data_IF_669079046150
#
_entry.id   IF_669079046150
#
_cell.length_a   1.000
_cell.length_b   1.000
_cell.length_c   1.000
_cell.angle_alpha   90.00
_cell.angle_beta   90.00
_cell.angle_gamma   90.00
#
_symmetry.space_group_name_H-M   'P 1'
#
loop_
_entity.id
_entity.type
_entity.pdbx_description
1 polymer ?
#
# COMPACT_ATOMS: atom_id res chain seq x y z
N UNK A 1 -9.88 -7.63 2.97
CA UNK A 1 -9.39 -6.96 2.37
C UNK A 1 -7.85 -6.13 2.26
N UNK A 2 -7.47 -6.36 3.74
CA UNK A 2 -5.92 -5.62 3.35
C UNK A 2 -5.30 -7.36 3.15
N UNK A 3 -5.73 -8.49 4.19
CA UNK A 3 -5.34 -9.80 3.84
C UNK A 3 -5.01 -10.48 2.10
N UNK A 4 -5.36 -10.09 1.54
CA UNK A 4 -5.76 -10.43 -0.22
C UNK A 4 -4.63 -9.39 -0.80
N UNK A 5 -3.92 -8.32 0.19
CA UNK A 5 -2.46 -7.73 -1.01
C UNK A 5 -1.33 -8.16 -0.39
N UNK A 6 -1.46 -9.14 0.62
CA UNK A 6 -0.10 -10.39 0.35
C UNK A 6 -0.21 -11.48 -0.18
N UNK A 7 -1.61 -11.70 -1.11
CA UNK A 7 -1.93 -12.83 -2.21
C UNK A 7 -1.11 -12.24 -3.39
N UNK A 8 -0.96 -10.46 -3.39
CA UNK A 8 -0.84 -9.69 -4.90
C UNK A 8 0.61 -10.18 -4.77
N UNK A 9 1.58 -10.42 -4.33
CA UNK A 9 2.72 -10.64 -3.79
C UNK A 9 3.39 -11.97 -3.99
N UNK A 10 2.50 -13.04 -4.18
CA UNK A 10 2.79 -14.35 -4.55
C UNK A 10 2.92 -14.46 -6.43
N UNK A 11 2.31 -13.29 -6.95
CA UNK A 11 2.42 -12.90 -8.62
C UNK A 11 3.65 -13.25 -8.84
N UNK A 12 4.50 -14.46 -9.75
CA UNK A 12 5.70 -13.97 -10.34
C UNK A 12 6.14 -12.85 -10.91
N UNK A 13 5.05 -11.64 -11.36
CA UNK A 13 4.99 -10.49 -12.31
C UNK A 13 5.94 -9.91 -11.29
N UNK A 14 5.31 -9.72 -9.94
CA UNK A 14 4.92 -8.86 -8.95
C UNK A 14 6.46 -9.41 -8.46
N UNK A 15 6.35 -10.25 -7.99
CA UNK A 15 7.62 -11.04 -7.74
C UNK A 15 9.10 -10.82 -8.39
N UNK A 16 8.84 -10.15 -9.56
CA UNK A 16 10.40 -9.90 -10.62
C UNK A 16 10.16 -8.27 -10.54
N UNK A 17 9.03 -7.47 -10.27
CA UNK A 17 9.34 -6.44 -10.55
C UNK A 17 9.68 -5.17 -9.58
N UNK A 18 9.22 -6.08 -8.05
CA UNK A 18 9.41 -5.66 -6.87
C UNK A 18 10.84 -6.95 -6.22
N UNK A 19 11.54 -7.06 -6.49
CA UNK A 19 12.89 -7.73 -6.25
C UNK A 19 13.78 -6.75 -5.78
N UNK A 20 14.10 -6.50 -4.41
CA UNK A 20 14.94 -5.42 -4.08
C UNK A 20 14.05 -4.36 -3.64
N UNK A 21 12.97 -4.08 -3.84
CA UNK A 21 12.22 -3.06 -3.70
C UNK A 21 11.66 -3.13 -1.95
N UNK A 22 12.59 -2.09 -1.02
CA UNK A 22 12.65 -2.43 0.32
C UNK A 22 12.15 -0.63 0.71
N UNK A 23 10.84 -0.63 1.02
CA UNK A 23 10.14 0.76 0.87
C UNK A 23 8.80 0.29 2.28
N UNK A 24 8.77 1.23 3.17
CA UNK A 24 7.82 1.75 3.58
C UNK A 24 6.86 2.74 3.65
N UNK A 25 5.61 2.23 3.59
CA UNK A 25 4.62 3.13 2.61
C UNK A 25 3.72 3.77 3.36
N UNK A 26 3.13 4.64 3.93
CA UNK A 26 2.08 5.63 4.94
C UNK A 26 1.15 6.18 4.19
N UNK A 27 -0.12 5.54 4.39
CA UNK A 27 -1.52 6.63 3.73
C UNK A 27 -1.90 6.88 4.85
N UNK A 28 -2.51 8.08 4.30
CA UNK A 28 -2.97 8.82 5.65
C UNK A 28 -4.53 9.62 4.84
N UNK A 29 -5.60 9.33 5.83
CA UNK A 29 -7.19 9.18 5.33
C UNK A 29 -7.59 10.14 6.31
N UNK A 30 -7.69 11.42 5.76
CA UNK A 30 -8.00 12.76 6.21
C UNK A 30 -9.59 12.68 6.42
N UNK A 31 -10.58 12.17 6.37
CA UNK A 31 -12.06 12.14 6.04
C UNK A 31 -12.27 11.09 6.94
N UNK A 32 -11.23 10.64 7.44
CA UNK A 32 -11.98 9.32 8.39
C UNK A 32 -11.04 9.57 9.39
N UNK A 33 -10.14 10.35 9.71
CA UNK A 33 -8.78 10.28 10.53
C UNK A 33 -8.20 9.41 10.87
N UNK A 34 -7.80 8.35 9.72
CA UNK A 34 -7.06 6.74 9.77
C UNK A 34 -5.57 7.30 9.08
N UNK A 35 -4.51 6.54 10.30
CA UNK A 35 -3.43 6.47 8.76
C UNK A 35 -3.22 4.63 9.02
N UNK A 36 -2.35 4.25 8.34
CA UNK A 36 -2.20 2.67 7.89
C UNK A 36 -0.75 2.92 7.09
N UNK A 37 -0.22 2.10 7.72
CA UNK A 37 1.10 1.76 6.75
C UNK A 37 1.65 0.22 6.27
N UNK A 38 2.31 0.33 5.46
CA UNK A 38 2.91 -1.22 4.49
C UNK A 38 4.09 -1.10 4.71
N UNK A 39 4.75 -2.04 4.81
CA UNK A 39 6.29 -2.35 4.73
C UNK A 39 6.20 -3.26 3.39
N UNK A 40 6.63 -3.33 2.43
CA UNK A 40 7.62 -4.39 1.78
C UNK A 40 8.96 -4.66 1.66
N UNK A 41 9.36 -5.72 2.15
CA UNK A 41 10.52 -6.13 1.30
C UNK A 41 10.62 -7.49 0.77
N UNK A 42 12.27 -7.41 -0.46
CA UNK A 42 12.15 -8.34 -1.16
C UNK A 42 11.00 -9.08 -1.71
N UNK A 43 10.06 -7.82 -2.81
CA UNK A 43 8.83 -8.77 -3.01
C UNK A 43 7.44 -9.29 -2.08
N UNK A 44 8.09 -9.24 -1.02
CA UNK A 44 6.84 -9.24 0.11
C UNK A 44 6.14 -9.00 0.61
N UNK A 45 5.11 -9.08 1.14
CA UNK A 45 4.26 -7.76 2.23
C UNK A 45 4.77 -8.27 3.60
N UNK A 46 5.50 -7.72 4.09
CA UNK A 46 6.04 -7.64 5.49
C UNK A 46 5.48 -7.00 6.64
N UNK A 47 4.09 -6.41 6.96
CA UNK A 47 3.75 -5.83 7.46
C UNK A 47 2.27 -5.10 6.79
N UNK A 48 1.56 -5.21 7.57
CA UNK A 48 0.59 -3.99 7.37
C UNK A 48 -0.11 -3.48 8.60
N UNK A 49 -0.19 -2.34 9.09
CA UNK A 49 -0.77 -2.09 10.27
C UNK A 49 -1.70 -0.57 10.41
N UNK A 50 -2.18 -0.58 11.26
CA UNK A 50 -3.37 1.27 11.87
C UNK A 50 -1.84 1.60 12.46
N UNK A 51 -1.85 2.98 11.91
CA UNK A 51 -1.08 4.20 12.93
C UNK A 51 0.51 4.49 11.94
N UNK A 52 1.19 5.45 12.93
CA UNK A 52 2.08 5.81 11.99
C UNK A 52 3.00 5.42 11.58
N UNK A 53 4.63 5.23 11.22
CA UNK A 53 5.79 4.93 11.24
C UNK A 53 6.60 5.83 10.35
N UNK A 54 7.56 5.79 10.31
CA UNK A 54 8.46 6.24 9.89
C UNK A 54 8.81 5.31 8.16
N UNK A 55 8.53 6.10 7.56
CA UNK A 55 8.02 5.69 5.67
C UNK A 55 8.85 6.57 4.82
N UNK A 56 9.31 6.34 3.68
CA UNK A 56 10.39 6.57 2.65
C UNK A 56 9.00 7.23 2.14
N UNK A 57 7.93 6.81 1.85
CA UNK A 57 6.72 7.15 0.97
C UNK A 57 5.33 7.65 1.92
N UNK A 58 4.97 8.85 1.80
CA UNK A 58 3.71 9.09 1.98
C UNK A 58 2.76 9.84 0.91
N UNK A 59 1.39 9.06 1.71
CA UNK A 59 0.53 9.52 0.42
C UNK A 59 -1.00 10.36 1.37
N UNK A 60 -1.05 11.13 1.01
CA UNK A 60 -2.54 11.36 1.58
C UNK A 60 -3.41 11.46 0.63
N UNK A 61 -4.39 10.88 1.08
CA UNK A 61 -5.73 11.03 0.03
C UNK A 61 -7.19 10.65 1.00
N UNK A 62 -8.22 10.93 0.07
CA UNK A 62 -9.84 10.38 1.18
C UNK A 62 -9.54 8.60 0.44
N UNK A 63 -10.51 7.96 1.91
CA UNK A 63 -10.71 6.83 1.74
C UNK A 63 -11.01 5.94 0.38
N UNK A 64 -12.21 6.96 -0.25
CA UNK A 64 -12.70 6.65 -1.14
C UNK A 64 -11.90 5.99 -2.53
N UNK A 65 -10.92 7.27 -2.47
CA UNK A 65 -10.04 7.68 -3.55
C UNK A 65 -9.30 6.00 -3.46
N UNK A 66 -8.77 6.06 -2.07
CA UNK A 66 -7.64 4.73 -1.85
C UNK A 66 -8.27 3.06 -2.72
N UNK A 67 -9.88 2.99 -2.22
CA UNK A 67 -10.55 1.64 -2.85
C UNK A 67 -11.06 2.13 -4.01
N UNK A 68 -11.25 3.17 -5.01
CA UNK A 68 -11.22 3.64 -6.06
C UNK A 68 -9.87 2.66 -6.90
N UNK A 69 -8.79 3.55 -6.13
CA UNK A 69 -7.67 2.85 -6.58
C UNK A 69 -6.90 1.51 -6.82
N UNK A 70 -7.64 0.78 -5.64
CA UNK A 70 -7.74 -0.43 -5.89
C UNK A 70 -8.10 -1.67 -6.55
N UNK A 71 -9.39 -0.88 -6.62
CA UNK A 71 -10.49 -1.78 -7.55
C UNK A 71 -10.20 -1.28 -8.99
N UNK A 72 -9.26 -0.56 -9.48
CA UNK A 72 -8.97 0.00 -10.91
C UNK A 72 -9.55 0.79 -11.18
N UNK A 73 -11.10 1.82 -10.60
CA UNK A 73 -11.99 2.58 -10.99
C UNK A 73 -11.32 3.61 -11.45
N UNK A 74 -10.19 4.06 -10.75
CA UNK A 74 -9.56 5.14 -10.60
C UNK A 74 -8.00 5.21 -10.80
N UNK A 75 -7.75 6.34 -11.67
CA UNK A 75 -5.73 6.02 -12.22
C UNK A 75 -5.06 6.89 -10.87
N UNK A 76 -3.96 6.01 -9.86
CA UNK A 76 -2.99 7.28 -8.86
C UNK A 76 -2.57 8.40 -9.96
N UNK A 77 -2.13 8.49 -11.12
CA UNK A 77 -1.85 9.86 -12.25
C UNK A 77 -2.56 10.66 -12.59
N UNK A 78 -4.32 10.92 -12.38
CA UNK A 78 -5.25 11.31 -12.69
C UNK A 78 -5.05 13.13 -12.55
#
# INVERSE_FOLDING_TARGET
>A
MLQTLGERFEDPKIQRRFKEYNKTLLFIFPDIDAKMYMKIGDAELLEVAEGETDAELQVTMDSPVFFAIIEKTESPMA
#
